data_IF_995398807509
#
_entry.id   IF_995398807509
#
_cell.length_a   1.000
_cell.length_b   1.000
_cell.length_c   1.000
_cell.angle_alpha   90.00
_cell.angle_beta   90.00
_cell.angle_gamma   90.00
#
_symmetry.space_group_name_H-M   'P 1'
#
loop_
_entity.id
_entity.type
_entity.pdbx_description
1 polymer ?
#
# COMPACT_ATOMS: atom_id res chain seq x y z
N UNK A 1 1.25 26.91 3.09
CA UNK A 1 0.74 25.95 3.41
C UNK A 1 1.39 24.56 2.73
N UNK A 2 1.76 23.95 3.33
CA UNK A 2 2.40 22.92 2.98
C UNK A 2 1.67 21.70 2.71
N UNK A 3 2.01 21.22 1.28
CA UNK A 3 1.53 19.96 0.27
C UNK A 3 1.69 18.86 1.26
N UNK A 4 0.83 17.87 2.27
CA UNK A 4 1.47 16.24 2.23
C UNK A 4 1.82 15.89 1.28
N UNK A 5 2.92 15.77 1.28
CA UNK A 5 3.63 14.67 0.26
C UNK A 5 2.98 13.65 0.93
N UNK A 6 2.72 12.52 0.14
CA UNK A 6 1.81 11.13 0.05
C UNK A 6 2.94 10.43 0.55
N UNK A 7 3.97 10.58 1.58
CA UNK A 7 5.30 10.20 2.66
C UNK A 7 4.80 9.64 4.13
N UNK A 8 2.98 9.20 4.41
CA UNK A 8 2.75 9.21 5.70
C UNK A 8 3.21 7.95 5.90
N UNK A 9 4.06 7.03 4.81
CA UNK A 9 3.87 5.04 5.15
C UNK A 9 4.83 4.74 4.75
N UNK A 10 5.77 4.27 5.23
CA UNK A 10 7.29 3.84 4.51
C UNK A 10 6.77 2.88 3.48
N UNK A 11 7.98 2.31 2.56
CA UNK A 11 7.66 1.47 1.89
C UNK A 11 7.81 -0.22 2.71
N UNK A 12 8.25 -0.28 3.25
CA UNK A 12 8.25 -1.49 4.91
C UNK A 12 6.61 -1.83 5.22
N UNK A 13 6.15 -0.71 5.40
CA UNK A 13 4.75 -0.48 6.43
C UNK A 13 3.78 -0.82 4.69
N UNK A 14 4.00 -0.69 3.29
CA UNK A 14 3.51 -0.30 2.30
C UNK A 14 3.34 -2.35 2.22
N UNK A 15 4.61 -2.75 2.35
CA UNK A 15 4.94 -4.04 1.92
C UNK A 15 4.22 -5.08 3.30
N UNK A 16 4.30 -5.11 4.36
CA UNK A 16 3.77 -5.32 5.67
C UNK A 16 2.12 -5.36 4.97
N UNK A 17 1.43 -4.87 4.56
CA UNK A 17 -0.24 -4.38 4.72
C UNK A 17 0.05 -5.49 3.33
N UNK A 18 0.49 -5.56 2.63
CA UNK A 18 0.03 -6.39 1.32
C UNK A 18 0.41 -7.58 1.57
N UNK A 19 1.57 -8.25 2.34
CA UNK A 19 1.80 -9.51 2.95
C UNK A 19 0.52 -10.22 3.88
N UNK A 20 0.01 -8.90 4.59
CA UNK A 20 -1.43 -8.99 5.49
C UNK A 20 -2.51 -9.75 4.70
N UNK A 21 -2.90 -8.67 3.44
CA UNK A 21 -4.07 -9.79 3.03
C UNK A 21 -3.50 -10.64 1.67
N UNK A 22 -2.49 -10.94 1.50
CA UNK A 22 -1.71 -11.90 0.50
C UNK A 22 -2.05 -13.41 1.69
N UNK A 23 -1.90 -13.43 2.74
CA UNK A 23 -1.99 -14.02 4.05
C UNK A 23 -3.59 -14.54 3.99
N UNK A 24 -4.76 -13.96 3.46
CA UNK A 24 -5.97 -13.77 3.31
C UNK A 24 -6.67 -14.40 2.07
N UNK A 25 -5.94 -14.72 1.13
CA UNK A 25 -5.63 -15.10 0.00
C UNK A 25 -6.58 -13.43 -0.94
N UNK A 26 -5.79 -12.54 -0.51
CA UNK A 26 -6.01 -11.18 -1.00
C UNK A 26 -5.04 -11.14 -1.70
N UNK A 27 -5.06 -11.27 -3.25
CA UNK A 27 -3.73 -11.06 -4.09
C UNK A 27 -4.12 -9.67 -5.65
N UNK A 28 -2.47 -9.85 -5.84
CA UNK A 28 -3.09 -8.62 -7.33
C UNK A 28 -3.50 -7.18 -7.11
N UNK A 29 -4.20 -6.85 -7.80
CA UNK A 29 -4.95 -5.36 -7.62
C UNK A 29 -5.93 -5.86 -6.37
N UNK A 30 -6.50 -6.58 -6.22
CA UNK A 30 -7.67 -6.56 -4.91
C UNK A 30 -6.71 -6.30 -3.56
N UNK A 31 -6.13 -7.64 -3.43
CA UNK A 31 -5.04 -7.09 -2.39
C UNK A 31 -4.20 -5.85 -1.99
N UNK A 32 -3.81 -5.48 -3.48
CA UNK A 32 -3.30 -3.77 -2.79
C UNK A 32 -4.30 -2.85 -2.64
N UNK A 33 -5.62 -2.74 -3.55
CA UNK A 33 -6.91 -2.21 -3.06
C UNK A 33 -7.30 -2.25 -1.80
N UNK A 34 -7.00 -3.42 -1.18
CA UNK A 34 -7.96 -4.42 0.09
C UNK A 34 -6.22 -3.49 0.94
N UNK A 35 -5.13 -3.74 1.27
CA UNK A 35 -4.11 -2.95 1.94
C UNK A 35 -4.10 -1.45 1.93
N UNK A 36 -4.58 -0.73 0.80
CA UNK A 36 -4.30 0.51 0.82
C UNK A 36 -5.45 1.22 1.64
N UNK A 37 -6.88 0.14 1.65
CA UNK A 37 -8.27 0.92 2.49
C UNK A 37 -7.43 0.11 4.16
N UNK A 38 -7.22 -0.77 4.80
CA UNK A 38 -6.89 -1.18 5.69
C UNK A 38 -5.58 -0.13 6.21
N UNK A 39 -4.63 0.40 5.55
CA UNK A 39 -3.58 1.43 6.12
C UNK A 39 -4.76 2.57 6.40
N UNK A 40 -5.44 2.91 5.59
CA UNK A 40 -5.62 4.51 5.90
C UNK A 40 -7.17 4.57 6.96
N UNK A 41 -7.64 3.07 7.04
CA UNK A 41 -8.87 3.22 8.19
C UNK A 41 -7.66 2.90 9.41
N UNK A 42 -6.64 2.04 9.93
CA UNK A 42 -5.74 2.36 10.72
C UNK A 42 -5.02 3.81 11.15
N UNK A 43 -4.77 4.26 9.86
CA UNK A 43 -4.24 6.33 10.25
C UNK A 43 -5.71 7.00 10.51
N UNK A 44 -7.10 6.48 10.75
CA UNK A 44 -7.82 7.23 10.95
C UNK A 44 -8.51 8.18 10.13
N UNK A 45 -7.77 8.14 8.55
CA UNK A 45 -7.82 9.18 7.76
C UNK A 45 -9.43 8.81 6.80
N UNK A 46 -10.47 9.71 6.60
CA UNK A 46 -11.14 9.17 5.88
C UNK A 46 -10.76 8.85 4.36
N UNK A 47 -10.55 7.50 4.02
CA UNK A 47 -10.72 7.14 2.46
C UNK A 47 -11.41 7.48 1.43
N UNK A 48 -11.25 8.44 0.55
CA UNK A 48 -11.70 8.89 -0.33
C UNK A 48 -11.33 7.70 -2.06
N UNK A 49 -11.82 7.38 -2.79
CA UNK A 49 -11.50 6.03 -3.87
C UNK A 49 -10.05 6.96 -4.66
N UNK A 50 -9.71 8.17 -5.02
CA UNK A 50 -8.37 8.76 -5.41
C UNK A 50 -7.34 8.42 -4.40
N UNK A 51 -7.53 8.39 -3.19
CA UNK A 51 -6.39 8.21 -2.42
C UNK A 51 -6.00 6.56 -2.09
N UNK A 52 -7.22 6.03 -2.11
CA UNK A 52 -7.08 4.32 -2.29
C UNK A 52 -6.71 3.88 -3.27
N UNK A 53 -7.03 4.02 -4.61
CA UNK A 53 -6.17 4.56 -5.64
C UNK A 53 -4.32 4.49 -6.01
N UNK A 54 -4.39 5.87 -5.41
CA UNK A 54 -3.00 6.33 -4.75
C UNK A 54 -1.89 5.38 -4.07
N UNK A 55 -2.71 5.16 -3.00
CA UNK A 55 -1.92 4.27 -1.88
C UNK A 55 -1.57 2.37 -2.50
N UNK A 56 -2.36 2.42 -3.36
CA UNK A 56 -2.78 0.84 -4.13
C UNK A 56 -1.66 0.61 -4.95
N UNK A 57 -1.72 1.84 -5.78
CA UNK A 57 -0.29 1.92 -6.89
C UNK A 57 1.27 2.30 -5.96
N UNK A 58 1.00 2.80 -5.25
CA UNK A 58 2.70 2.56 -4.00
C UNK A 58 2.92 1.82 -4.02
N UNK A 59 1.69 0.75 -3.08
CA UNK A 59 2.01 -0.52 -2.52
C UNK A 59 2.51 -1.48 -3.89
N UNK A 60 1.58 -1.48 -4.89
CA UNK A 60 2.27 -1.80 -6.33
C UNK A 60 3.53 -1.64 -6.26
N UNK A 61 4.08 -0.31 -5.90
CA UNK A 61 5.58 0.03 -6.44
C UNK A 61 6.55 -1.07 -5.36
N UNK A 62 6.32 -0.71 -3.83
CA UNK A 62 6.96 -1.14 -2.88
C UNK A 62 7.26 -2.55 -2.98
N UNK A 63 6.44 -3.59 -3.51
CA UNK A 63 6.01 -4.78 -3.43
C UNK A 63 7.12 -5.02 -4.62
N UNK A 64 6.84 -4.27 -5.76
CA UNK A 64 7.82 -4.58 -7.17
C UNK A 64 8.89 -4.68 -7.07
N UNK A 65 9.91 -3.74 -5.99
CA UNK A 65 10.56 -3.17 -5.89
C UNK A 65 11.73 -4.47 -4.90
N UNK A 66 10.77 -4.77 -3.98
CA UNK A 66 11.20 -5.90 -3.54
C UNK A 66 11.90 -7.37 -4.26
N UNK A 67 10.69 -7.42 -5.21
CA UNK A 67 10.65 -8.42 -5.84
C UNK A 67 11.80 -8.54 -7.12
N UNK A 68 12.43 -7.47 -7.16
CA UNK A 68 13.75 -7.12 -8.14
C UNK A 68 14.97 -6.83 -7.72
N UNK A 69 14.92 -6.97 -6.11
CA UNK A 69 16.25 -7.16 -5.34
C UNK A 69 16.89 -7.91 -4.68
N UNK A 70 15.77 -8.75 -5.10
CA UNK A 70 16.16 -10.41 -4.53
C UNK A 70 17.16 -11.10 -5.70
N UNK A 71 17.97 -10.67 -6.76
CA UNK A 71 18.12 -11.14 -8.26
C UNK A 71 19.37 -10.60 -8.46
N UNK A 72 20.38 -10.13 -7.24
CA UNK A 72 21.58 -9.92 -8.03
C UNK A 72 22.93 -10.81 -6.81
#
# INVERSE_FOLDING_TARGET
MSIPTLSTFTDDQLREAYAFQVRQDYCGDMGRTAAAMALLEQDGTVADDDMIERLAAEIGRAVDEEGHNATV
#
